data_IF_652117148850
#
_entry.id   IF_652117148850
#
_cell.length_a   1.000
_cell.length_b   1.000
_cell.length_c   1.000
_cell.angle_alpha   90.00
_cell.angle_beta   90.00
_cell.angle_gamma   90.00
#
_symmetry.space_group_name_H-M   'P 1'
#
loop_
_entity.id
_entity.type
_entity.pdbx_description
1 polymer ?
#
# COMPACT_ATOMS: atom_id res chain seq x y z
N UNK A 1 17.84 10.88 -8.48
CA UNK A 1 16.93 11.03 -8.40
C UNK A 1 16.78 10.37 -6.87
N UNK A 2 15.45 10.78 -6.12
CA UNK A 2 15.37 10.12 -4.74
C UNK A 2 14.36 9.08 -5.18
N UNK A 3 14.43 8.11 -4.34
CA UNK A 3 13.49 6.90 -5.05
C UNK A 3 12.20 7.17 -4.71
N UNK A 4 11.89 7.48 -3.36
CA UNK A 4 10.43 8.64 -2.92
C UNK A 4 10.80 9.36 -2.82
N UNK A 5 9.40 10.47 -2.65
CA UNK A 5 9.40 11.78 -2.21
C UNK A 5 9.32 11.70 -0.86
N UNK A 6 9.20 12.99 -0.05
CA UNK A 6 9.31 13.00 1.26
C UNK A 6 7.58 12.72 1.98
N UNK A 7 6.36 12.73 0.94
CA UNK A 7 5.32 12.64 0.95
C UNK A 7 5.20 11.22 1.10
N UNK A 8 5.95 10.37 0.17
CA UNK A 8 5.51 9.06 -0.14
C UNK A 8 6.45 8.21 1.14
N UNK A 9 7.78 8.64 1.93
CA UNK A 9 8.19 8.16 3.01
C UNK A 9 7.56 8.60 3.79
N UNK A 10 6.91 9.81 4.56
CA UNK A 10 6.04 9.61 5.24
C UNK A 10 5.12 8.83 5.36
N UNK A 11 4.06 8.53 4.11
CA UNK A 11 3.14 7.92 4.01
C UNK A 11 3.27 6.62 4.42
N UNK A 12 4.64 5.77 3.76
CA UNK A 12 5.51 4.25 4.24
C UNK A 12 5.73 4.49 5.65
N UNK A 13 6.34 5.25 6.02
CA UNK A 13 6.07 5.19 7.46
C UNK A 13 4.77 5.09 8.61
N UNK A 14 4.13 5.69 8.38
CA UNK A 14 2.45 5.85 8.66
C UNK A 14 1.86 4.57 8.68
N UNK A 15 1.88 4.00 7.45
CA UNK A 15 1.32 2.71 6.43
C UNK A 15 1.69 1.60 7.54
N UNK A 16 3.10 1.46 7.45
CA UNK A 16 4.10 0.80 8.56
C UNK A 16 3.80 0.53 9.62
N UNK A 17 3.01 1.26 10.43
CA UNK A 17 2.86 1.90 12.33
C UNK A 17 1.70 1.02 12.16
N UNK A 18 0.89 1.65 11.19
CA UNK A 18 -0.98 1.32 11.59
C UNK A 18 -1.41 -0.11 10.72
N UNK A 19 -0.14 -0.79 10.17
CA UNK A 19 -0.17 -2.46 9.47
C UNK A 19 0.12 -3.32 9.96
N UNK A 20 1.13 -2.27 11.27
CA UNK A 20 1.64 -3.55 12.44
C UNK A 20 0.74 -3.27 13.79
N UNK A 21 -0.28 -2.25 13.62
CA UNK A 21 -0.99 -2.34 15.00
C UNK A 21 -2.38 -3.04 14.54
N UNK A 22 -2.96 -2.65 12.83
CA UNK A 22 -4.19 -4.15 12.63
C UNK A 22 -4.00 -5.22 13.00
N UNK A 23 -2.48 -5.71 12.62
CA UNK A 23 -2.19 -6.95 12.35
C UNK A 23 -2.05 -7.56 14.16
N UNK A 24 -1.34 -6.97 14.94
CA UNK A 24 -1.87 -6.93 16.41
C UNK A 24 -2.99 -7.08 16.28
N UNK A 25 -3.87 -6.41 16.39
CA UNK A 25 -5.61 -6.30 16.48
C UNK A 25 -6.05 -7.30 16.39
N UNK A 26 -5.86 -7.52 15.20
CA UNK A 26 -6.86 -9.18 14.18
C UNK A 26 -6.29 -9.82 15.17
N UNK A 27 -4.89 -10.48 15.52
CA UNK A 27 -4.22 -11.41 16.00
C UNK A 27 -5.06 -11.66 17.34
N UNK A 28 -4.73 -10.41 18.14
CA UNK A 28 -5.57 -10.37 19.30
C UNK A 28 -7.17 -10.87 19.53
N UNK A 29 -7.81 -10.07 18.35
CA UNK A 29 -9.28 -10.85 18.31
C UNK A 29 -9.29 -11.90 18.26
N UNK A 30 -8.69 -12.57 17.23
CA UNK A 30 -8.88 -14.09 16.73
C UNK A 30 -8.74 -15.12 17.84
N UNK A 31 -7.73 -14.92 18.71
CA UNK A 31 -6.88 -15.59 19.87
C UNK A 31 -8.27 -15.68 20.88
N UNK A 32 -8.81 -13.97 21.30
CA UNK A 32 -10.30 -14.14 21.54
C UNK A 32 -11.36 -14.94 20.99
N UNK A 33 -11.43 -14.90 20.03
CA UNK A 33 -12.55 -15.94 19.13
C UNK A 33 -13.53 -14.88 19.33
N UNK A 34 -13.45 -13.44 18.97
CA UNK A 34 -14.26 -12.15 18.59
C UNK A 34 -14.11 -12.21 17.14
N UNK A 35 -14.50 -12.80 16.29
CA UNK A 35 -14.39 -12.96 14.66
C UNK A 35 -15.55 -11.68 14.44
N UNK A 36 -16.41 -11.51 14.58
CA UNK A 36 -17.14 -10.19 14.65
C UNK A 36 -16.58 -8.93 14.32
N UNK A 37 -15.79 -8.78 15.44
CA UNK A 37 -15.19 -7.33 15.65
C UNK A 37 -14.28 -7.04 14.99
N UNK A 38 -13.63 -8.33 14.11
CA UNK A 38 -12.07 -8.04 13.10
C UNK A 38 -13.06 -7.32 11.87
N UNK A 39 -14.31 -7.01 11.93
CA UNK A 39 -15.00 -6.30 10.55
C UNK A 39 -15.26 -4.71 10.67
N UNK A 40 -15.17 -5.10 12.39
CA UNK A 40 -15.54 -3.29 12.86
C UNK A 40 -14.11 -2.68 12.92
N UNK A 41 -12.97 -3.97 13.00
CA UNK A 41 -11.45 -2.89 13.40
C UNK A 41 -11.14 -2.41 11.69
N UNK A 42 -10.92 -3.31 10.59
CA UNK A 42 -11.07 -3.08 9.44
C UNK A 42 -11.06 -1.62 9.17
N UNK A 43 -12.80 -0.95 9.23
CA UNK A 43 -12.58 0.42 8.75
C UNK A 43 -11.75 1.00 9.69
N UNK A 44 -11.57 1.16 10.98
CA UNK A 44 -10.79 1.94 11.39
C UNK A 44 -9.20 2.39 11.17
N UNK A 45 -8.68 0.84 10.15
CA UNK A 45 -7.73 0.93 10.05
C UNK A 45 -7.90 1.92 8.33
N UNK A 46 -8.83 1.07 7.55
CA UNK A 46 -8.79 1.20 6.29
C UNK A 46 -9.07 3.18 5.73
N UNK A 47 -9.66 3.55 6.79
CA UNK A 47 -10.20 5.17 6.48
C UNK A 47 -8.91 6.02 6.60
N UNK A 48 -8.30 6.02 8.01
CA UNK A 48 -7.02 6.58 8.01
C UNK A 48 -5.76 6.18 7.12
N UNK A 49 -6.04 5.39 6.14
CA UNK A 49 -4.98 4.68 5.31
C UNK A 49 -5.37 5.34 3.85
N UNK A 50 -6.52 5.33 4.09
CA UNK A 50 -6.80 6.20 2.40
C UNK A 50 -7.07 7.61 2.76
N UNK A 51 -7.53 8.14 3.56
CA UNK A 51 -7.19 9.88 4.18
C UNK A 51 -5.73 9.71 3.62
N UNK A 52 -4.94 9.41 4.82
CA UNK A 52 -3.43 9.43 4.74
C UNK A 52 -2.95 9.40 2.71
N UNK A 53 -3.32 8.38 2.08
CA UNK A 53 -2.54 8.04 0.94
C UNK A 53 -3.24 9.34 0.36
N UNK A 54 -4.71 9.33 -0.06
CA UNK A 54 -5.12 11.04 -0.67
C UNK A 54 -4.41 12.01 -0.47
N UNK A 55 -4.05 12.59 1.03
CA UNK A 55 -3.50 13.84 0.94
C UNK A 55 -2.25 13.81 0.55
N UNK A 56 -1.28 12.88 0.95
CA UNK A 56 0.03 12.93 0.75
C UNK A 56 -0.14 12.98 -1.04
N UNK A 57 -0.73 11.84 -1.60
CA UNK A 57 -0.73 12.09 -2.77
C UNK A 57 -1.06 13.51 -3.75
N UNK A 58 -2.37 13.82 -3.29
CA UNK A 58 -2.19 15.25 -3.90
C UNK A 58 -1.59 15.91 -3.36
N UNK A 59 -0.50 16.39 -2.65
CA UNK A 59 0.94 17.23 -2.56
C UNK A 59 1.52 16.84 -3.51
N UNK A 60 1.69 15.45 -3.63
CA UNK A 60 3.25 15.34 -4.89
C UNK A 60 2.49 15.48 -5.97
N UNK A 61 1.33 15.09 -6.31
CA UNK A 61 0.57 15.52 -7.30
C UNK A 61 0.96 16.67 -8.53
N UNK A 62 1.21 17.91 -7.20
CA UNK A 62 1.80 19.34 -7.44
C UNK A 62 3.06 18.95 -9.03
N UNK A 63 3.54 18.39 -8.61
CA UNK A 63 4.75 17.87 -9.69
C UNK A 63 5.19 16.86 -10.58
N UNK A 64 4.16 16.32 -10.18
CA UNK A 64 4.28 14.57 -11.23
C UNK A 64 2.58 14.25 -11.42
N UNK A 65 2.68 13.86 -12.66
CA UNK A 65 1.58 13.12 -13.25
C UNK A 65 0.91 12.30 -12.33
N UNK A 66 -0.48 12.38 -11.72
CA UNK A 66 -1.35 11.35 -11.05
C UNK A 66 -1.23 9.96 -11.65
N UNK A 67 -1.04 9.31 -12.09
CA UNK A 67 -0.74 8.11 -12.96
C UNK A 67 0.95 7.84 -12.30
N UNK A 68 2.10 8.59 -12.72
CA UNK A 68 3.35 8.23 -12.07
C UNK A 68 3.25 8.05 -10.06
N UNK A 69 2.11 9.08 -9.52
CA UNK A 69 2.80 9.53 -7.94
C UNK A 69 1.96 8.21 -7.94
N UNK A 70 0.47 7.57 -8.20
CA UNK A 70 -0.26 6.89 -7.82
C UNK A 70 0.23 5.68 -7.83
N UNK A 71 1.05 5.10 -8.71
CA UNK A 71 2.20 3.72 -8.72
C UNK A 71 2.78 3.39 -7.54
N UNK A 72 3.42 4.27 -6.83
CA UNK A 72 4.85 4.34 -6.05
C UNK A 72 3.64 4.25 -4.44
N UNK A 73 2.58 5.24 -4.55
CA UNK A 73 1.77 4.59 -3.30
C UNK A 73 0.91 2.98 -3.38
N UNK A 74 0.46 2.68 -4.17
CA UNK A 74 0.34 0.91 -4.54
C UNK A 74 1.46 0.11 -4.24
N UNK A 75 2.72 0.63 -4.68
CA UNK A 75 3.83 -0.47 -4.40
C UNK A 75 4.62 -0.02 -3.33
N UNK A 76 4.16 0.99 -2.15
CA UNK A 76 4.39 1.29 -0.69
C UNK A 76 3.35 0.08 0.04
N UNK A 77 2.20 0.30 -0.37
CA UNK A 77 1.59 -0.40 0.36
C UNK A 77 0.89 -2.13 0.05
N UNK A 78 1.61 -2.02 -1.00
CA UNK A 78 1.46 -3.45 -1.13
C UNK A 78 3.00 -4.22 -0.84
N UNK A 79 3.98 -3.43 -0.70
CA UNK A 79 5.20 -4.26 -0.26
C UNK A 79 5.07 -4.04 1.42
N UNK A 80 4.79 -3.36 1.97
CA UNK A 80 4.85 -2.67 3.38
C UNK A 80 3.47 -3.87 3.87
N UNK A 81 2.39 -4.18 3.45
CA UNK A 81 1.50 -5.07 3.72
C UNK A 81 1.69 -6.59 3.96
N UNK A 82 2.19 -6.89 2.56
CA UNK A 82 2.59 -8.31 2.64
C UNK A 82 3.61 -8.22 3.16
N UNK A 83 4.64 -7.74 3.81
CA UNK A 83 6.20 -8.17 4.39
C UNK A 83 5.89 -7.89 5.27
N UNK A 84 5.01 -7.64 6.05
CA UNK A 84 4.15 -7.20 8.07
C UNK A 84 3.53 -8.70 8.04
N UNK A 85 2.81 -8.94 6.69
CA UNK A 85 1.97 -10.39 6.82
C UNK A 85 3.07 -11.70 7.35
N UNK A 86 3.56 -11.60 6.24
CA UNK A 86 4.92 -12.91 6.39
C UNK A 86 5.77 -12.39 7.09
N UNK A 87 6.23 -11.24 8.18
CA UNK A 87 7.00 -11.81 9.46
C UNK A 87 6.45 -11.76 10.64
N UNK A 88 4.98 -11.54 10.52
CA UNK A 88 3.54 -12.24 11.18
C UNK A 88 4.14 -13.46 11.28
N UNK A 89 3.90 -14.43 10.20
CA UNK A 89 4.03 -15.69 10.41
C UNK A 89 4.94 -16.48 10.42
N UNK A 90 6.30 -15.92 9.94
CA UNK A 90 7.49 -16.35 10.24
C UNK A 90 8.05 -15.81 11.92
N UNK A 91 7.65 -15.07 12.39
CA UNK A 91 7.93 -14.94 14.06
C UNK A 91 7.08 -16.08 14.87
N UNK A 92 6.27 -16.30 14.27
CA UNK A 92 5.44 -16.97 14.81
C UNK A 92 4.27 -16.08 16.14
N UNK A 93 4.00 -14.93 15.45
CA UNK A 93 3.06 -14.39 15.67
C UNK A 93 1.74 -14.25 15.49
N UNK A 94 1.40 -15.23 14.46
CA UNK A 94 0.23 -15.33 13.72
C UNK A 94 -0.56 -16.12 14.95
N UNK A 95 -1.83 -15.76 14.69
CA UNK A 95 -3.02 -16.84 15.37
C UNK A 95 -3.07 -18.10 14.71
N UNK A 96 -3.59 -18.99 15.50
CA UNK A 96 -4.05 -20.53 15.17
C UNK A 96 -4.85 -20.54 13.84
N UNK A 97 -5.82 -19.23 14.00
CA UNK A 97 -6.83 -19.35 13.18
C UNK A 97 -6.75 -18.46 12.16
N UNK A 98 -5.15 -18.13 11.59
CA UNK A 98 -4.60 -17.29 10.59
C UNK A 98 -3.63 -18.32 9.76
N UNK A 99 -4.12 -18.49 8.47
CA UNK A 99 -3.28 -19.35 7.59
C UNK A 99 -2.50 -18.98 6.53
N UNK A 100 -1.01 -19.40 6.61
CA UNK A 100 -0.29 -18.68 5.71
C UNK A 100 -0.54 -18.74 4.43
N UNK A 101 -1.05 -20.04 3.63
CA UNK A 101 -1.80 -19.78 2.19
C UNK A 101 -2.44 -18.28 1.79
N UNK A 102 -3.45 -18.00 2.94
CA UNK A 102 -4.19 -16.98 2.54
C UNK A 102 -3.00 -15.40 2.24
N UNK A 103 -1.89 -15.37 2.96
CA UNK A 103 -1.19 -14.39 3.06
C UNK A 103 -0.31 -14.82 1.61
N UNK A 104 -0.13 -15.78 0.90
CA UNK A 104 0.36 -16.13 -0.08
C UNK A 104 -0.15 -16.18 -1.01
N UNK A 105 -1.40 -16.24 -1.28
CA UNK A 105 -3.07 -15.55 -2.23
C UNK A 105 -3.02 -14.38 -2.70
N UNK A 106 -2.75 -13.67 -1.04
CA UNK A 106 -3.19 -11.94 -1.31
C UNK A 106 -2.09 -11.76 -2.16
N UNK A 107 -0.50 -12.37 -1.88
CA UNK A 107 0.69 -11.51 -2.54
C UNK A 107 -0.11 -11.54 -3.69
N UNK A 108 0.05 -12.69 -4.24
CA UNK A 108 -0.12 -13.38 -5.83
C UNK A 108 -1.32 -12.39 -6.28
N UNK A 109 -2.58 -12.85 -5.94
CA UNK A 109 -3.72 -11.77 -6.43
C UNK A 109 -3.21 -10.20 -6.26
N UNK A 110 -3.12 -9.73 -5.81
CA UNK A 110 -2.74 -8.52 -5.34
C UNK A 110 -1.57 -7.98 -6.46
N UNK A 111 -0.77 -8.73 -6.41
CA UNK A 111 0.50 -8.78 -7.16
C UNK A 111 0.13 -8.18 -8.60
N UNK A 112 -0.27 -9.04 -9.44
CA UNK A 112 -1.10 -9.08 -10.65
C UNK A 112 -1.81 -7.51 -10.96
N UNK A 113 -2.78 -7.28 -9.93
CA UNK A 113 -3.18 -5.57 -10.02
C UNK A 113 -2.18 -4.60 -9.91
N UNK A 114 -1.18 -5.09 -8.91
CA UNK A 114 0.14 -4.17 -9.05
C UNK A 114 0.91 -4.07 -10.13
N UNK A 115 1.12 -5.27 -11.00
CA UNK A 115 1.50 -5.66 -12.24
C UNK A 115 0.99 -4.58 -13.50
N UNK A 116 -0.48 -4.51 -13.53
CA UNK A 116 -0.79 -3.67 -14.33
C UNK A 116 -0.59 -2.25 -13.69
N UNK A 117 -0.84 -1.59 -12.90
CA UNK A 117 -0.79 -0.56 -12.44
C UNK A 117 1.05 -0.26 -12.83
N UNK A 118 2.02 -0.85 -12.78
CA UNK A 118 3.41 -1.09 -13.27
C UNK A 118 3.54 -0.47 -14.73
N UNK A 119 2.36 -1.45 -15.72
CA UNK A 119 2.54 -1.31 -17.07
C UNK A 119 2.34 -0.10 -17.23
N UNK A 120 0.53 0.48 -16.63
CA UNK A 120 0.22 1.84 -17.08
C UNK A 120 1.37 3.36 -16.62
N UNK A 121 2.21 3.06 -15.39
CA UNK A 121 3.00 3.79 -14.91
C UNK A 121 4.17 3.71 -16.16
N UNK A 122 4.55 2.87 -16.80
CA UNK A 122 5.66 2.92 -17.69
C UNK A 122 5.40 3.55 -18.96
N UNK A 123 3.89 2.80 -19.25
CA UNK A 123 3.90 3.75 -20.66
C UNK A 123 3.15 4.88 -20.53
N UNK A 124 2.90 5.80 -19.12
CA UNK A 124 2.56 7.20 -18.85
C UNK A 124 3.74 8.09 -18.54
N UNK A 125 5.14 7.15 -17.79
CA UNK A 125 6.56 7.61 -17.95
C UNK A 125 6.94 7.79 -19.74
N UNK A 126 6.86 6.84 -20.67
CA UNK A 126 7.31 7.33 -22.07
C UNK A 126 6.62 8.80 -22.56
N UNK A 127 5.46 8.91 -22.56
CA UNK A 127 4.80 9.77 -22.74
C UNK A 127 5.27 11.28 -21.85
N UNK A 128 6.30 11.44 -21.21
CA UNK A 128 6.73 12.69 -20.25
C UNK A 128 8.44 12.83 -20.41
N UNK A 129 8.25 14.16 -20.01
CA UNK A 129 9.69 14.82 -19.95
C UNK A 129 9.32 15.57 -18.73
N UNK A 130 10.60 14.95 -17.57
CA UNK A 130 10.61 15.00 -16.39
C UNK A 130 9.59 15.75 -15.74
N UNK A 131 8.92 14.66 -16.71
CA UNK A 131 6.85 14.70 -15.16
C UNK A 131 5.95 15.65 -16.07
N UNK A 132 6.51 16.41 -17.16
CA UNK A 132 5.84 17.32 -17.76
C UNK A 132 5.39 16.95 -19.05
N UNK A 133 3.78 16.38 -19.61
CA UNK A 133 3.87 15.90 -20.89
C UNK A 133 4.12 15.99 -22.38
N UNK A 134 5.13 15.20 -23.42
CA UNK A 134 5.58 15.86 -24.46
C UNK A 134 4.40 16.71 -25.47
N UNK A 135 2.97 16.28 -25.26
CA UNK A 135 2.26 17.54 -25.78
C UNK A 135 2.42 18.90 -25.63
N UNK A 136 2.59 19.13 -24.37
CA UNK A 136 2.65 20.12 -23.65
C UNK A 136 3.75 21.15 -23.87
N UNK A 137 4.57 20.12 -24.39
CA UNK A 137 6.31 20.48 -24.38
C UNK A 137 6.39 20.71 -25.70
N UNK A 138 5.97 20.56 -26.37
CA UNK A 138 6.19 20.19 -28.35
C UNK A 138 5.29 20.66 -29.02
N UNK A 139 4.25 20.96 -28.56
CA UNK A 139 3.13 21.91 -28.90
C UNK A 139 2.60 23.19 -28.55
#
# INVERSE_FOLDING_TARGET
MKLLTKNQFSFAIFFLVITIILHAGITLLLNAKEFTMVWFFVPVYVIPVFIAGWVLGKKDNQYLPLTVTGFKFHLITYVVSNSVALLKHLLGFASVYENIKTVYLTIIYWGIGLLIHFVLYMLARKKSIKGISKSELFE
#
